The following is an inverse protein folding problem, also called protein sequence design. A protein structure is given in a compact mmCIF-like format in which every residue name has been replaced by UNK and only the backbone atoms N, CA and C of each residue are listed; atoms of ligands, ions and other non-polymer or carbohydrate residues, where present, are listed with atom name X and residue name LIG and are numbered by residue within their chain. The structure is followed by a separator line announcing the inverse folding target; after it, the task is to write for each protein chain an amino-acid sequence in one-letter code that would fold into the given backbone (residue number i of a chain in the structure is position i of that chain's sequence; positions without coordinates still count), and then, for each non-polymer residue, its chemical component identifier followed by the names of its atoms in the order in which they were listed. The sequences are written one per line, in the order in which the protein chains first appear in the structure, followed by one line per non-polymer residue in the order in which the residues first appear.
data_IF_640135285669
#
_entry.id   IF_640135285669
#
_cell.length_a   1.000
_cell.length_b   1.000
_cell.length_c   1.000
_cell.angle_alpha   90.00
_cell.angle_beta   90.00
_cell.angle_gamma   90.00
#
_symmetry.space_group_name_H-M   'P 1'
#
loop_
_entity.id
_entity.type
_entity.pdbx_description
1 polymer ?
#
# COMPACT_ATOMS: atom_id res chain seq x y z
N UNK A 1 29.35 -11.42 11.67
CA UNK A 1 28.73 -10.51 12.61
C UNK A 1 27.23 -11.37 12.28
N UNK A 2 26.46 -11.13 13.40
CA UNK A 2 25.25 -11.35 13.49
C UNK A 2 24.34 -10.26 12.87
N UNK A 3 24.06 -10.31 11.06
CA UNK A 3 23.50 -9.21 10.42
C UNK A 3 21.93 -9.72 11.17
N UNK A 4 21.72 -8.80 11.99
CA UNK A 4 20.40 -8.14 12.06
C UNK A 4 19.57 -7.37 11.20
N UNK A 5 19.34 -8.23 9.83
CA UNK A 5 18.34 -7.43 8.91
C UNK A 5 17.08 -7.80 9.64
N UNK A 6 17.00 -6.48 10.16
CA UNK A 6 15.69 -6.07 10.88
C UNK A 6 14.55 -5.57 9.85
N UNK A 7 13.91 -6.64 10.01
CA UNK A 7 12.75 -7.30 8.95
C UNK A 7 12.14 -5.58 8.82
N UNK A 8 11.70 -4.94 7.19
CA UNK A 8 11.40 -3.66 7.27
C UNK A 8 10.44 -3.09 7.71
N UNK A 9 9.51 -4.19 8.04
CA UNK A 9 8.46 -4.20 9.08
C UNK A 9 7.96 -5.38 10.33
N UNK A 10 7.60 -5.33 11.65
CA UNK A 10 7.17 -6.49 12.23
C UNK A 10 6.34 -7.58 11.53
N UNK A 11 5.56 -7.27 10.99
CA UNK A 11 4.37 -8.00 10.08
C UNK A 11 4.77 -7.99 8.61
N UNK A 12 3.96 -8.81 7.96
CA UNK A 12 4.00 -8.77 6.08
C UNK A 12 2.42 -8.95 5.86
N UNK A 13 1.96 -8.32 5.19
CA UNK A 13 0.53 -8.63 4.62
C UNK A 13 0.73 -9.23 3.53
N UNK A 14 -0.10 -10.46 3.58
CA UNK A 14 0.26 -11.66 2.84
C UNK A 14 -0.78 -11.89 2.04
N UNK A 15 -1.84 -11.43 2.37
CA UNK A 15 -3.24 -11.26 1.44
C UNK A 15 -3.96 -10.38 1.38
N UNK A 16 -5.13 -9.82 0.60
CA UNK A 16 -5.82 -8.67 0.46
C UNK A 16 -6.94 -9.41 -0.05
N UNK A 17 -7.88 -8.28 -0.04
CA UNK A 17 -9.46 -8.53 -0.61
C UNK A 17 -9.68 -7.37 -0.59
N UNK A 18 -10.81 -6.92 -1.66
CA UNK A 18 -11.36 -5.68 -1.86
C UNK A 18 -12.66 -5.85 -2.26
N UNK A 19 -13.53 -5.30 -1.19
CA UNK A 19 -15.36 -5.33 -1.32
C UNK A 19 -15.56 -3.98 -1.93
N UNK A 20 -16.81 -3.39 -2.11
CA UNK A 20 -17.23 -2.23 -2.45
C UNK A 20 -16.75 -1.90 -3.64
N UNK A 21 -17.27 -0.64 -4.10
CA UNK A 21 -16.54 0.28 -5.36
C UNK A 21 -16.53 1.63 -5.28
N UNK A 22 -15.80 2.23 -5.77
CA UNK A 22 -15.64 3.82 -5.82
C UNK A 22 -15.36 4.48 -4.17
N UNK A 23 -16.28 5.68 -3.78
CA UNK A 23 -15.82 6.17 -2.49
C UNK A 23 -16.04 5.07 -1.41
N UNK A 24 -16.97 3.81 -1.49
CA UNK A 24 -17.03 3.11 -0.53
C UNK A 24 -16.58 1.44 -0.66
N UNK A 25 -15.24 1.55 -1.59
CA UNK A 25 -14.15 0.39 -1.46
C UNK A 25 -13.74 0.20 -0.13
N UNK A 26 -13.36 -0.88 0.26
CA UNK A 26 -12.44 -1.15 1.30
C UNK A 26 -11.50 -2.16 1.01
N UNK A 27 -10.35 -2.14 0.89
CA UNK A 27 -8.81 -3.16 1.06
C UNK A 27 -8.54 -3.67 2.47
N UNK A 28 -8.93 -4.53 2.69
CA UNK A 28 -8.67 -5.95 3.64
C UNK A 28 -7.60 -6.37 3.28
N UNK A 29 -6.19 -6.24 4.39
CA UNK A 29 -5.24 -7.33 4.33
C UNK A 29 -5.50 -8.15 5.57
N UNK A 30 -4.85 -8.78 5.45
CA UNK A 30 -3.72 -10.53 6.38
C UNK A 30 -2.63 -10.05 6.36
N UNK A 31 -2.10 -10.50 7.45
CA UNK A 31 -0.99 -10.61 7.96
C UNK A 31 -0.33 -11.88 7.70
N UNK A 32 0.87 -12.73 7.71
CA UNK A 32 1.41 -13.72 8.14
C UNK A 32 1.38 -13.88 9.73
N UNK A 33 0.57 -13.44 10.62
CA UNK A 33 0.91 -13.73 11.86
C UNK A 33 -1.15 -13.74 11.71
N UNK A 34 -1.97 -13.87 10.85
CA UNK A 34 -3.09 -14.15 11.14
C UNK A 34 -4.17 -12.66 11.84
N UNK A 35 -3.04 -11.15 11.84
CA UNK A 35 -3.97 -10.23 12.12
C UNK A 35 -5.02 -9.49 10.89
N UNK A 36 -5.91 -9.19 10.79
CA UNK A 36 -6.86 -8.32 9.73
C UNK A 36 -7.43 -7.13 9.83
N UNK A 37 -6.75 -6.37 9.03
CA UNK A 37 -7.11 -4.72 8.59
C UNK A 37 -7.57 -4.22 7.51
N UNK A 38 -8.74 -3.32 7.77
CA UNK A 38 -9.09 -2.50 6.52
C UNK A 38 -8.30 -1.22 6.50
N UNK A 39 -7.75 -1.27 5.53
CA UNK A 39 -7.28 0.38 5.33
C UNK A 39 -8.53 1.17 5.10
N UNK A 40 -7.64 2.26 5.93
CA UNK A 40 -8.67 3.56 6.58
C UNK A 40 -8.01 4.58 7.16
N UNK A 41 -8.75 5.66 7.61
CA UNK A 41 -7.61 6.78 8.86
C UNK A 41 -6.90 5.89 10.11
N UNK A 42 -8.24 4.93 10.31
CA UNK A 42 -7.37 4.03 11.72
C UNK A 42 -5.96 2.94 11.20
N UNK A 43 -5.79 2.52 10.22
CA UNK A 43 -4.65 1.92 9.77
C UNK A 43 -4.22 2.66 8.27
N UNK A 44 -3.46 3.51 8.23
CA UNK A 44 -3.39 4.21 6.88
C UNK A 44 -1.93 3.42 5.82
N UNK A 45 -2.56 3.44 4.96
CA UNK A 45 -1.42 3.41 4.15
C UNK A 45 -0.45 3.95 3.29
N UNK A 46 0.58 3.73 3.30
CA UNK A 46 1.96 4.43 3.22
C UNK A 46 2.37 3.67 2.10
N UNK A 47 3.03 4.69 1.11
CA UNK A 47 3.94 4.33 0.02
C UNK A 47 5.69 4.97 0.32
N UNK A 48 6.28 3.66 0.01
CA UNK A 48 8.09 4.04 0.13
C UNK A 48 8.46 3.94 -1.18
N UNK A 49 9.65 4.86 -1.83
CA UNK A 49 9.94 4.42 -3.01
C UNK A 49 11.50 3.55 -2.40
N UNK A 50 11.51 2.56 -3.14
CA UNK A 50 12.61 1.90 -2.39
C UNK A 50 13.65 2.53 -3.61
N UNK A 51 15.16 3.08 -3.26
CA UNK A 51 16.30 3.38 -3.53
C UNK A 51 17.30 2.95 -4.29
N UNK A 52 17.70 1.63 -3.58
CA UNK A 52 18.25 0.65 -4.30
C UNK A 52 17.72 -0.53 -5.27
N UNK A 53 16.61 -0.17 -6.17
CA UNK A 53 15.72 -1.44 -6.52
C UNK A 53 15.16 -0.46 -7.83
N UNK A 54 14.85 0.73 -7.40
CA UNK A 54 13.41 1.48 -7.63
C UNK A 54 12.34 1.22 -7.64
N UNK A 55 11.91 0.38 -6.82
CA UNK A 55 11.00 -0.57 -6.35
C UNK A 55 9.71 0.35 -5.38
N UNK A 56 8.87 -0.09 -5.01
CA UNK A 56 7.75 0.19 -4.25
C UNK A 56 7.68 -0.69 -2.96
N UNK A 57 7.15 0.05 -1.80
CA UNK A 57 7.18 -0.63 -0.76
C UNK A 57 6.05 -0.06 -0.17
N UNK A 58 4.73 -0.63 0.14
CA UNK A 58 4.03 -0.52 0.63
C UNK A 58 3.97 -0.84 2.34
N UNK A 59 3.34 -0.58 3.01
CA UNK A 59 2.80 0.13 4.42
C UNK A 59 1.65 0.03 5.15
N UNK A 60 1.05 -1.19 5.14
CA UNK A 60 -0.45 -1.11 6.58
C UNK A 60 -0.51 -0.48 7.78
N UNK A 61 -0.58 0.06 8.49
CA UNK A 61 -0.75 0.32 9.83
C UNK A 61 -1.85 -0.64 10.55
N UNK A 62 -1.34 -1.93 11.43
CA UNK A 62 -1.89 -2.50 11.59
C UNK A 62 -1.90 -2.31 14.03
N UNK A 63 -1.63 -2.30 14.62
CA UNK A 63 -1.51 -1.56 15.79
C UNK A 63 -0.85 -0.19 16.38
N UNK A 64 -1.05 0.48 17.06
CA UNK A 64 -0.18 0.86 17.42
C UNK A 64 0.85 2.07 17.09
N UNK A 65 1.55 1.49 16.70
CA UNK A 65 3.12 1.91 15.74
C UNK A 65 3.39 0.89 14.86
N UNK A 66 2.64 -0.57 14.76
CA UNK A 66 3.52 -1.70 14.24
C UNK A 66 2.71 -1.48 12.78
N UNK A 67 3.85 -1.50 12.09
CA UNK A 67 3.68 -1.82 10.43
C UNK A 67 3.39 -2.85 9.50
N UNK A 68 2.07 -3.56 8.86
CA UNK A 68 3.45 -4.60 7.85
C UNK A 68 3.47 -4.39 6.82
N UNK A 69 4.26 -4.80 6.27
CA UNK A 69 5.04 -4.65 5.11
C UNK A 69 3.95 -5.62 3.75
N UNK A 70 3.60 -4.70 2.91
CA UNK A 70 2.94 -5.55 2.29
C UNK A 70 3.79 -6.22 0.77
N UNK A 71 3.77 -7.56 1.21
CA UNK A 71 4.21 -8.46 0.29
C UNK A 71 4.25 -8.08 -1.19
N UNK A 72 5.25 -8.58 -1.81
CA UNK A 72 5.31 -8.26 -3.48
C UNK A 72 4.24 -8.66 -4.25
N UNK A 73 3.91 -10.12 -3.89
CA UNK A 73 2.41 -10.45 -4.66
C UNK A 73 1.18 -9.72 -4.32
N UNK A 74 0.50 -9.05 -3.09
CA UNK A 74 0.07 -8.13 -2.88
C UNK A 74 0.42 -7.21 -3.00
N UNK A 75 0.82 -6.82 -3.09
CA UNK A 75 1.47 -4.93 -4.18
C UNK A 75 1.04 -5.31 -5.11
N UNK A 76 1.37 -6.19 -6.19
CA UNK A 76 1.27 -6.27 -7.83
C UNK A 76 -0.38 -5.80 -7.48
N UNK A 77 -0.88 -6.81 -6.69
CA UNK A 77 -2.94 -6.93 -6.67
C UNK A 77 -3.55 -5.29 -6.45
N UNK A 78 -2.43 -4.95 -5.11
CA UNK A 78 -2.79 -3.45 -4.86
C UNK A 78 -3.08 -2.67 -5.87
N UNK A 79 -1.81 -2.55 -6.63
CA UNK A 79 -2.03 -1.67 -7.89
C UNK A 79 -2.88 -1.48 -9.07
N UNK A 80 -3.17 -3.19 -9.05
CA UNK A 80 -4.46 -3.25 -10.27
C UNK A 80 -6.08 -2.48 -10.03
N UNK A 81 -5.65 -2.19 -8.52
CA UNK A 81 -6.66 -1.48 -7.48
C UNK A 81 -6.63 0.31 -8.08
N UNK A 82 -5.17 0.45 -8.56
CA UNK A 82 -5.62 2.06 -8.70
C UNK A 82 -6.19 2.71 -9.86
N UNK A 83 -5.88 4.53 -9.64
CA UNK A 83 -6.79 4.93 -10.36
C UNK A 83 -5.99 6.18 -10.47
N UNK A 84 -6.24 6.98 -11.43
CA UNK A 84 -5.92 8.07 -11.35
C UNK A 84 -6.77 9.23 -10.61
N UNK A 85 -6.00 10.10 -9.65
CA UNK A 85 -7.24 11.08 -8.97
C UNK A 85 -6.06 12.34 -9.04
N UNK A 86 -6.66 13.43 -9.04
CA UNK A 86 -6.11 14.23 -8.78
C UNK A 86 -6.52 14.94 -7.37
N UNK A 87 -5.09 15.33 -7.19
CA UNK A 87 -4.63 15.50 -5.75
C UNK A 87 -4.24 16.89 -5.77
N UNK A 88 -4.82 18.27 -5.14
CA UNK A 88 -3.98 19.38 -5.51
C UNK A 88 -3.75 19.98 -7.07
N UNK A 89 -4.10 19.54 -7.52
CA UNK A 89 -4.08 20.22 -8.81
C UNK A 89 -3.10 19.00 -9.48
N UNK A 90 -2.66 18.15 -9.32
CA UNK A 90 -1.82 16.99 -9.88
C UNK A 90 -2.25 15.53 -9.82
N UNK A 91 -2.34 15.02 -11.02
CA UNK A 91 -2.48 13.72 -11.53
C UNK A 91 -1.80 12.99 -10.57
N UNK A 92 -2.36 12.20 -9.38
CA UNK A 92 -1.16 10.85 -8.84
C UNK A 92 -2.26 9.46 -8.79
N UNK A 93 -1.54 8.74 -9.73
CA UNK A 93 -1.62 7.23 -9.26
C UNK A 93 -1.65 7.44 -8.31
N UNK A 94 -3.01 6.69 -7.75
CA UNK A 94 -3.86 6.31 -6.24
C UNK A 94 -4.81 4.77 -6.34
N UNK A 95 -4.49 4.96 -5.11
CA UNK A 95 -5.80 3.58 -4.20
C UNK A 95 -6.66 4.26 -3.33
N UNK A 96 -8.29 4.10 -3.43
CA UNK A 96 -8.80 4.57 -2.34
C UNK A 96 -9.36 3.10 -1.52
N UNK A 97 -9.64 3.60 -0.31
CA UNK A 97 -9.97 2.86 0.68
C UNK A 97 -10.66 3.21 2.17
N UNK A 98 -11.98 2.95 2.73
CA UNK A 98 -12.90 3.15 3.65
C UNK A 98 -13.02 5.16 3.67
N UNK A 99 -13.42 5.75 2.11
CA UNK A 99 -13.59 6.68 1.78
C UNK A 99 -12.42 8.40 1.68
N UNK A 100 -11.44 6.92 2.15
CA UNK A 100 -9.57 7.72 2.15
C UNK A 100 -9.03 7.21 0.92
N UNK A 101 -8.16 8.34 -0.02
CA UNK A 101 -7.68 8.31 -0.72
C UNK A 101 -5.94 8.12 -0.54
N UNK A 102 -5.24 7.13 -0.93
CA UNK A 102 -3.78 7.04 -0.74
C UNK A 102 -3.06 6.96 -1.85
N UNK A 103 -2.54 8.43 -2.33
CA UNK A 103 -1.57 8.55 -3.46
C UNK A 103 -0.67 7.37 -3.52
N UNK A 104 0.19 6.92 -4.46
CA UNK A 104 1.70 6.01 -4.50
C UNK A 104 2.31 6.77 -5.01
N UNK A 105 1.92 7.90 -6.57
CA UNK A 105 3.11 7.97 -6.95
C UNK A 105 2.60 9.12 -8.14
N UNK A 106 3.17 10.04 -8.57
CA UNK A 106 2.50 11.31 -9.70
C UNK A 106 2.25 9.99 -10.80
N UNK A 107 1.35 9.87 -11.41
CA UNK A 107 0.55 9.27 -12.65
C UNK A 107 1.76 9.36 -13.89
N UNK A 108 2.26 10.47 -14.06
CA UNK A 108 3.54 10.60 -14.73
C UNK A 108 4.61 9.97 -14.62
N UNK A 109 5.31 9.86 -13.24
CA UNK A 109 6.12 8.69 -12.75
C UNK A 109 5.80 7.15 -13.40
N UNK A 110 4.26 6.98 -13.07
CA UNK A 110 4.14 5.43 -13.65
C UNK A 110 3.58 5.17 -14.99
N UNK A 111 3.82 6.10 -15.65
CA UNK A 111 3.96 6.03 -17.02
C UNK A 111 5.29 6.05 -17.15
N UNK A 112 6.13 6.36 -16.82
CA UNK A 112 7.99 6.54 -17.46
C UNK A 112 8.10 5.08 -16.71
N UNK A 113 7.91 4.18 -15.80
CA UNK A 113 8.10 3.20 -15.09
C UNK A 113 7.64 1.92 -16.16
N UNK A 114 6.32 1.94 -16.72
CA UNK A 114 5.93 1.14 -17.70
C UNK A 114 6.11 1.20 -19.35
N UNK A 115 6.99 2.04 -19.65
CA UNK A 115 7.12 2.39 -21.05
C UNK A 115 8.43 1.91 -21.24
#
# INVERSE_FOLDING_TARGET
GYDLSVADAPFIAVEMDVSGAGDGQIITFRTNVGDVVEAGAAHPLRFVDEDETGGLKPYVLVRGRLEALVARPVMYELVEHGEEIDIGGKTMFAVRSKGEVYPIMPAEKLKRLSA
#
